data_IF_236944536763
#
_entry.id   IF_236944536763
#
_cell.length_a   1.000
_cell.length_b   1.000
_cell.length_c   1.000
_cell.angle_alpha   90.00
_cell.angle_beta   90.00
_cell.angle_gamma   90.00
#
_symmetry.space_group_name_H-M   'P 1'
#
loop_
_entity.id
_entity.type
_entity.pdbx_description
1 polymer ?
#
# COMPACT_ATOMS: atom_id res chain seq x y z
N UNK A 1 3.13 -59.68 -18.35
CA UNK A 1 2.22 -58.80 -17.08
C UNK A 1 2.58 -57.83 -16.26
N UNK A 2 3.73 -59.31 -15.77
CA UNK A 2 4.72 -58.51 -14.18
C UNK A 2 5.35 -57.36 -14.42
N UNK A 3 6.32 -57.34 -15.43
CA UNK A 3 7.28 -56.15 -16.08
C UNK A 3 6.76 -54.89 -16.04
N UNK A 4 5.66 -54.99 -16.68
CA UNK A 4 4.78 -53.42 -16.94
C UNK A 4 4.35 -52.89 -16.49
N UNK A 5 3.43 -53.11 -14.70
CA UNK A 5 3.25 -53.05 -13.48
C UNK A 5 4.81 -52.33 -12.81
N UNK A 6 5.82 -53.08 -13.01
CA UNK A 6 6.71 -52.98 -12.27
C UNK A 6 7.28 -50.90 -12.73
N UNK A 7 7.17 -51.33 -14.18
CA UNK A 7 7.62 -49.86 -15.09
C UNK A 7 6.59 -48.54 -14.74
N UNK A 8 5.48 -48.73 -15.12
CA UNK A 8 4.51 -48.21 -14.37
C UNK A 8 4.51 -47.19 -12.59
N UNK A 9 4.83 -48.51 -11.95
CA UNK A 9 4.91 -47.65 -10.32
C UNK A 9 6.15 -47.41 -10.66
N UNK A 10 6.98 -47.34 -10.81
CA UNK A 10 8.62 -46.70 -11.04
C UNK A 10 8.68 -45.45 -11.89
N UNK A 11 7.64 -45.66 -12.95
CA UNK A 11 7.67 -44.20 -13.79
C UNK A 11 6.91 -43.13 -12.83
N UNK A 12 5.49 -43.49 -12.12
CA UNK A 12 4.57 -42.93 -10.84
C UNK A 12 5.50 -42.26 -9.94
N UNK A 13 6.37 -42.82 -9.46
CA UNK A 13 7.38 -42.79 -8.24
C UNK A 13 8.22 -41.67 -8.74
N UNK A 14 8.82 -41.78 -10.16
CA UNK A 14 9.64 -40.37 -10.30
C UNK A 14 8.82 -39.14 -10.81
N UNK A 15 8.04 -39.09 -11.50
CA UNK A 15 7.25 -37.97 -11.38
C UNK A 15 6.61 -37.58 -9.81
N UNK A 16 6.04 -38.22 -8.65
CA UNK A 16 5.70 -37.35 -8.01
C UNK A 16 7.17 -37.29 -6.84
N UNK A 17 8.30 -37.74 -7.09
CA UNK A 17 9.79 -37.54 -7.20
C UNK A 17 9.50 -35.97 -7.50
N UNK A 18 9.62 -35.78 -8.77
CA UNK A 18 10.22 -34.62 -9.57
C UNK A 18 8.88 -33.56 -9.45
N UNK A 19 7.87 -33.74 -9.30
CA UNK A 19 7.11 -33.00 -8.94
C UNK A 19 6.93 -31.95 -7.69
N UNK A 20 7.36 -33.00 -6.50
CA UNK A 20 8.00 -32.65 -5.06
C UNK A 20 9.05 -32.04 -5.36
N UNK A 21 10.01 -32.06 -5.97
CA UNK A 21 11.35 -31.46 -5.96
C UNK A 21 10.82 -30.11 -6.71
N UNK A 22 10.45 -30.07 -7.72
CA UNK A 22 9.42 -29.12 -8.40
C UNK A 22 9.29 -27.94 -7.20
N UNK A 23 8.28 -28.18 -6.92
CA UNK A 23 7.13 -27.46 -5.97
C UNK A 23 8.32 -27.06 -4.61
N UNK A 24 8.87 -28.05 -4.07
CA UNK A 24 9.75 -27.29 -3.01
C UNK A 24 10.43 -26.43 -3.54
N UNK A 25 11.37 -26.17 -4.83
CA UNK A 25 12.19 -25.95 -5.18
C UNK A 25 11.91 -23.94 -6.06
N UNK A 26 10.70 -24.17 -5.94
CA UNK A 26 10.13 -22.75 -6.30
C UNK A 26 9.81 -21.92 -4.84
N UNK A 27 9.37 -22.86 -4.11
CA UNK A 27 9.13 -22.09 -2.38
C UNK A 27 10.27 -22.05 -1.95
N UNK A 28 11.49 -22.34 -2.19
CA UNK A 28 12.35 -21.78 -1.50
C UNK A 28 12.63 -20.45 -1.11
N UNK A 29 13.05 -19.79 -0.50
CA UNK A 29 13.07 -18.32 -0.32
C UNK A 29 14.43 -18.11 -0.77
N UNK A 30 13.85 -17.43 -1.98
CA UNK A 30 15.58 -16.93 -2.93
C UNK A 30 15.80 -17.69 -4.54
N UNK A 31 14.76 -18.63 -4.90
CA UNK A 31 14.94 -18.98 -6.15
C UNK A 31 15.28 -18.31 -7.14
N UNK A 32 16.51 -18.40 -7.70
CA UNK A 32 16.54 -17.77 -9.28
C UNK A 32 15.15 -17.64 -10.08
N UNK A 33 14.07 -18.52 -10.69
CA UNK A 33 13.27 -18.90 -11.08
C UNK A 33 12.13 -17.82 -10.79
N UNK A 34 11.79 -18.10 -9.12
CA UNK A 34 10.85 -16.98 -9.53
C UNK A 34 11.29 -15.32 -8.89
N UNK A 35 12.37 -15.09 -8.65
CA UNK A 35 12.87 -14.28 -8.74
C UNK A 35 12.72 -13.34 -9.99
N UNK A 36 12.92 -13.86 -11.70
CA UNK A 36 13.10 -13.82 -12.72
C UNK A 36 11.62 -13.89 -12.79
N UNK A 37 10.35 -14.63 -12.38
CA UNK A 37 9.06 -14.67 -13.18
C UNK A 37 8.94 -13.10 -12.33
N UNK A 38 8.87 -12.82 -11.07
CA UNK A 38 8.26 -11.48 -10.45
C UNK A 38 8.74 -10.38 -11.13
N UNK A 39 10.29 -10.53 -11.23
CA UNK A 39 10.86 -9.40 -12.26
C UNK A 39 10.00 -9.24 -13.86
N UNK A 40 9.95 -10.17 -14.48
CA UNK A 40 9.32 -10.42 -15.44
C UNK A 40 7.97 -10.12 -15.37
N UNK A 41 7.17 -10.52 -14.61
CA UNK A 41 5.41 -9.84 -14.11
C UNK A 41 5.63 -8.41 -14.14
N UNK A 42 6.83 -7.98 -13.20
CA UNK A 42 6.44 -6.14 -12.80
C UNK A 42 7.01 -5.61 -14.18
N UNK A 43 7.44 -6.20 -14.64
CA UNK A 43 7.90 -5.35 -16.27
C UNK A 43 6.79 -5.70 -17.13
N UNK A 44 5.81 -6.66 -17.08
CA UNK A 44 4.90 -6.79 -18.26
C UNK A 44 4.13 -5.88 -17.93
N UNK A 45 3.79 -5.80 -16.37
CA UNK A 45 2.63 -4.90 -15.70
C UNK A 45 3.27 -3.17 -15.89
N UNK A 46 4.11 -2.95 -15.78
CA UNK A 46 4.90 -1.79 -16.40
C UNK A 46 4.58 -0.91 -18.02
N UNK A 47 4.41 -2.56 -18.77
CA UNK A 47 3.97 -1.90 -20.02
C UNK A 47 3.27 -1.21 -20.71
N UNK A 48 1.77 -1.29 -20.61
CA UNK A 48 1.13 -0.21 -20.34
C UNK A 48 1.38 1.31 -19.95
N UNK A 49 1.62 1.24 -19.11
CA UNK A 49 2.33 2.32 -18.32
C UNK A 49 2.69 3.13 -19.81
N UNK A 50 3.83 2.76 -20.08
CA UNK A 50 4.82 3.27 -20.73
C UNK A 50 4.83 3.55 -21.95
N UNK A 51 4.12 2.24 -22.68
CA UNK A 51 3.40 2.33 -24.03
C UNK A 51 2.40 2.99 -24.53
N UNK A 52 1.52 3.30 -24.10
CA UNK A 52 0.34 4.33 -23.58
C UNK A 52 0.51 5.53 -23.92
N UNK A 53 0.49 7.03 -24.61
CA UNK A 53 0.53 8.41 -24.02
C UNK A 53 0.02 8.56 -22.67
N UNK A 54 -1.44 8.30 -22.27
CA UNK A 54 -2.20 8.31 -21.63
C UNK A 54 -2.49 7.46 -20.50
N UNK A 55 -2.10 7.55 -19.51
CA UNK A 55 -2.88 6.56 -18.39
C UNK A 55 -4.12 6.92 -18.37
N UNK A 56 -5.55 5.90 -18.25
CA UNK A 56 -6.95 5.99 -18.63
C UNK A 56 -7.31 6.11 -17.18
N UNK A 57 -7.15 7.27 -16.20
CA UNK A 57 -7.53 7.29 -15.14
C UNK A 57 -8.44 8.82 -14.89
N UNK A 58 -9.46 8.45 -13.82
CA UNK A 58 -10.74 9.79 -14.03
C UNK A 58 -9.87 10.96 -13.53
N UNK A 59 -9.20 10.81 -12.02
CA UNK A 59 -8.57 12.21 -11.47
C UNK A 59 -7.48 12.43 -11.59
N UNK A 60 -6.52 11.38 -12.29
CA UNK A 60 -5.36 11.49 -12.88
C UNK A 60 -4.87 13.00 -13.62
N UNK A 61 -5.87 13.32 -14.48
CA UNK A 61 -5.19 14.85 -14.71
C UNK A 61 -5.09 16.14 -13.69
N UNK A 62 -5.98 15.90 -12.77
CA UNK A 62 -6.78 16.77 -11.95
C UNK A 62 -5.20 16.41 -11.10
N UNK A 63 -4.64 15.13 -10.61
CA UNK A 63 -3.67 15.45 -9.83
C UNK A 63 -2.45 15.91 -10.06
N UNK A 64 -2.22 15.80 -11.80
CA UNK A 64 -0.92 16.36 -12.84
C UNK A 64 -1.35 18.16 -12.17
N UNK A 65 -2.25 18.41 -12.48
CA UNK A 65 -2.68 20.16 -12.51
C UNK A 65 -2.07 20.66 -11.53
N UNK A 66 -2.76 20.02 -10.31
CA UNK A 66 -1.97 20.42 -9.00
C UNK A 66 -0.75 20.02 -8.76
N UNK A 67 -0.34 19.10 -9.15
CA UNK A 67 1.01 19.24 -8.88
C UNK A 67 1.92 20.16 -9.24
N UNK A 68 1.42 20.92 -11.03
CA UNK A 68 2.30 21.46 -11.56
C UNK A 68 1.80 22.77 -11.00
N UNK A 69 0.53 23.19 -10.44
CA UNK A 69 0.47 24.58 -9.89
C UNK A 69 1.01 24.68 -8.43
N UNK A 70 1.68 23.06 -7.59
CA UNK A 70 2.48 23.32 -6.70
C UNK A 70 4.08 24.03 -7.07
N UNK A 71 4.38 23.17 -8.41
CA UNK A 71 5.59 23.68 -8.50
C UNK A 71 5.78 24.98 -8.94
N UNK A 72 4.61 25.92 -9.71
CA UNK A 72 5.18 26.84 -10.61
C UNK A 72 4.59 27.99 -9.47
N UNK A 73 4.35 27.71 -8.32
CA UNK A 73 3.40 28.54 -7.41
C UNK A 73 4.75 29.83 -6.68
N UNK A 74 5.71 29.35 -6.90
CA UNK A 74 6.93 30.05 -6.20
C UNK A 74 7.59 30.95 -7.42
N UNK A 75 7.11 30.82 -8.88
CA UNK A 75 7.86 31.65 -10.07
C UNK A 75 7.00 32.84 -9.86
N UNK A 76 7.94 33.81 -10.33
CA UNK A 76 7.16 35.59 -10.46
C UNK A 76 6.17 35.50 -11.47
N UNK A 77 6.39 34.80 -12.68
CA UNK A 77 5.34 34.67 -13.83
C UNK A 77 3.93 33.64 -13.68
N UNK A 78 3.64 33.48 -12.30
CA UNK A 78 2.47 32.60 -11.89
C UNK A 78 1.73 33.90 -11.46
N UNK A 79 1.32 34.75 -11.76
CA UNK A 79 0.67 36.08 -11.26
C UNK A 79 -0.75 35.22 -11.30
N UNK A 80 -1.13 34.53 -12.68
CA UNK A 80 -2.70 34.49 -12.85
C UNK A 80 -3.17 32.97 -11.58
N UNK A 81 -2.06 32.39 -11.58
CA UNK A 81 -2.15 31.30 -10.40
C UNK A 81 -2.25 31.51 -8.85
N UNK A 82 -1.23 32.79 -8.54
CA UNK A 82 -1.72 32.97 -6.99
C UNK A 82 -3.04 33.70 -7.52
N UNK A 83 -3.74 34.34 -8.39
CA UNK A 83 -5.37 34.74 -7.95
C UNK A 83 -6.15 33.68 -7.58
N UNK A 84 -6.03 32.70 -8.04
CA UNK A 84 -6.99 31.59 -7.84
C UNK A 84 -6.45 30.61 -7.02
N UNK A 85 -5.54 30.58 -6.81
CA UNK A 85 -4.55 29.32 -5.51
C UNK A 85 -3.78 29.95 -4.92
N UNK A 86 -4.60 29.35 -3.52
CA UNK A 86 -3.88 29.23 -1.92
C UNK A 86 -3.04 28.20 -1.95
N UNK A 87 -1.53 28.27 -0.69
CA UNK A 87 -1.13 27.02 -0.71
C UNK A 87 -1.47 26.50 0.53
N UNK A 88 -2.21 25.53 1.05
CA UNK A 88 -2.83 24.67 1.49
C UNK A 88 -1.39 24.37 2.80
N UNK A 89 -0.75 24.80 4.10
CA UNK A 89 0.15 24.04 3.93
C UNK A 89 -0.05 23.14 5.76
N UNK A 90 -1.73 23.11 5.83
CA UNK A 90 -1.98 22.64 6.40
C UNK A 90 -1.58 20.92 6.73
N UNK A 91 -1.71 20.22 7.24
CA UNK A 91 -0.79 18.79 7.67
C UNK A 91 -2.10 17.71 7.26
N UNK A 92 -2.72 17.19 6.00
CA UNK A 92 -4.38 16.76 6.54
C UNK A 92 -3.36 15.31 5.38
N UNK A 93 -4.33 14.49 5.42
CA UNK A 93 -3.74 13.09 4.80
C UNK A 93 -4.06 13.54 3.02
N UNK A 94 -3.79 12.29 2.28
CA UNK A 94 -4.27 12.51 1.01
C UNK A 94 -3.62 13.69 -0.19
N UNK A 95 -2.49 13.92 0.46
CA UNK A 95 -1.28 14.83 0.01
C UNK A 95 -0.26 14.81 -1.07
N UNK A 96 0.40 13.33 -0.52
CA UNK A 96 1.76 13.22 -0.66
C UNK A 96 1.78 13.09 -2.57
N UNK A 97 1.33 12.97 -3.26
CA UNK A 97 1.32 12.65 -4.91
C UNK A 97 1.64 13.75 -4.83
N UNK A 98 1.03 15.43 -4.43
CA UNK A 98 1.09 16.39 -5.44
C UNK A 98 2.96 16.79 -5.18
N UNK A 99 3.03 16.71 -3.92
CA UNK A 99 4.84 17.35 -3.75
C UNK A 99 5.52 16.18 -4.34
N UNK A 100 5.71 15.01 -4.29
CA UNK A 100 6.23 14.13 -4.78
C UNK A 100 6.30 14.47 -6.50
N UNK A 101 5.16 14.65 -7.09
CA UNK A 101 5.23 14.78 -8.28
C UNK A 101 5.68 16.20 -9.45
N UNK A 102 5.14 17.10 -7.74
CA UNK A 102 5.87 18.56 -8.59
C UNK A 102 7.51 18.22 -8.35
N UNK A 103 8.16 17.84 -7.37
CA UNK A 103 9.51 17.25 -6.79
C UNK A 103 10.02 16.94 -8.75
N UNK A 104 9.66 15.74 -9.67
CA UNK A 104 9.60 15.28 -10.48
C UNK A 104 9.27 16.20 -11.63
N UNK A 105 8.28 17.32 -11.66
CA UNK A 105 8.20 18.53 -12.47
C UNK A 105 9.28 18.69 -13.06
N UNK A 106 10.42 19.03 -12.11
CA UNK A 106 11.66 20.30 -11.81
C UNK A 106 12.24 19.65 -13.30
N UNK A 107 12.16 18.16 -13.65
CA UNK A 107 13.24 17.02 -14.52
C UNK A 107 12.88 16.55 -15.67
N UNK A 108 11.54 16.43 -15.25
CA UNK A 108 10.75 15.72 -16.07
C UNK A 108 9.40 16.22 -16.46
N UNK A 109 8.62 15.94 -17.49
CA UNK A 109 7.42 15.83 -18.24
C UNK A 109 6.54 15.96 -16.84
N UNK A 110 4.87 16.34 -17.08
CA UNK A 110 3.95 16.14 -16.16
C UNK A 110 3.22 14.51 -16.06
N UNK A 111 3.92 13.93 -17.61
CA UNK A 111 2.82 13.08 -17.95
C UNK A 111 4.00 12.19 -17.64
N UNK A 112 5.48 12.23 -17.72
CA UNK A 112 6.71 11.43 -17.07
C UNK A 112 6.85 11.09 -15.45
N UNK A 113 6.68 12.30 -15.26
CA UNK A 113 5.77 12.32 -13.50
C UNK A 113 4.78 11.15 -12.97
N UNK A 114 3.57 11.52 -13.46
CA UNK A 114 2.29 10.32 -13.21
C UNK A 114 3.11 8.99 -13.28
N UNK A 115 3.72 8.69 -14.72
CA UNK A 115 3.79 7.15 -14.76
C UNK A 115 5.04 6.84 -13.85
N UNK A 116 5.74 7.47 -13.64
CA UNK A 116 6.71 7.06 -12.60
C UNK A 116 5.65 6.75 -10.71
N UNK A 117 4.91 7.65 -10.98
CA UNK A 117 4.06 7.32 -9.30
C UNK A 117 3.27 6.30 -9.97
N UNK A 118 3.03 6.21 -11.21
CA UNK A 118 1.61 4.66 -11.22
C UNK A 118 2.77 3.30 -11.10
N UNK A 119 4.00 3.53 -11.63
CA UNK A 119 5.04 2.85 -11.60
C UNK A 119 5.81 2.10 -10.27
N UNK A 120 5.34 3.12 -9.28
CA UNK A 120 5.83 2.84 -7.95
C UNK A 120 4.91 2.10 -7.40
N UNK A 121 3.36 2.37 -7.59
CA UNK A 121 2.14 1.98 -7.30
C UNK A 121 1.71 0.08 -7.59
N UNK A 122 2.22 0.30 -9.13
CA UNK A 122 2.00 -1.22 -9.50
C UNK A 122 2.79 -1.95 -9.21
N UNK A 123 4.49 -1.39 -8.63
CA UNK A 123 5.49 -2.42 -8.72
C UNK A 123 5.57 -2.72 -7.35
N UNK A 124 5.15 -2.04 -6.53
CA UNK A 124 5.29 -2.17 -4.95
C UNK A 124 4.02 -2.60 -4.75
N UNK A 125 3.18 -3.03 -5.08
CA UNK A 125 1.83 -3.62 -4.17
C UNK A 125 2.36 -5.57 -4.19
N UNK A 126 2.80 -6.01 -5.68
CA UNK A 126 3.10 -7.10 -4.81
C UNK A 126 3.77 -7.86 -4.38
N UNK A 127 5.15 -6.79 -4.40
CA UNK A 127 6.28 -6.63 -3.43
C UNK A 127 6.44 -6.75 -2.21
N UNK A 128 4.86 -5.97 -1.45
CA UNK A 128 4.81 -5.75 -0.39
C UNK A 128 3.37 -7.41 0.37
N UNK A 129 3.34 -7.86 -0.74
CA UNK A 129 2.66 -8.83 -0.30
C UNK A 129 3.82 -9.98 -0.24
N UNK A 130 4.90 -9.81 -1.13
CA UNK A 130 5.85 -11.30 -0.58
C UNK A 130 6.37 -10.90 0.04
N UNK A 131 6.90 -9.69 0.84
CA UNK A 131 7.25 -9.09 2.24
C UNK A 131 6.57 -9.80 3.31
N UNK A 132 5.41 -9.18 2.90
CA UNK A 132 4.48 -9.76 4.62
C UNK A 132 4.06 -11.25 4.82
N UNK A 133 3.82 -11.68 3.21
CA UNK A 133 4.10 -13.12 3.55
C UNK A 133 5.27 -14.40 3.83
N UNK A 134 6.12 -13.32 3.33
CA UNK A 134 7.61 -13.91 4.24
C UNK A 134 7.91 -13.76 5.47
N UNK A 135 7.63 -12.26 6.13
CA UNK A 135 7.30 -11.92 7.73
C UNK A 135 6.85 -12.81 8.37
N UNK A 136 5.80 -13.05 7.59
CA UNK A 136 4.56 -14.31 8.64
C UNK A 136 4.95 -16.00 8.88
N UNK A 137 5.49 -16.37 7.69
CA UNK A 137 5.75 -17.64 7.19
C UNK A 137 6.61 -17.75 5.83
N UNK A 138 8.07 -17.59 7.05
CA UNK A 138 8.98 -17.73 5.89
C UNK A 138 8.58 -19.42 4.97
N UNK A 139 8.75 -19.41 3.48
CA UNK A 139 8.51 -20.34 2.03
C UNK A 139 7.31 -20.52 1.73
N UNK A 140 6.09 -19.69 2.48
CA UNK A 140 4.93 -19.63 1.89
C UNK A 140 4.46 -18.63 1.16
N UNK A 141 5.06 -17.79 0.23
CA UNK A 141 5.05 -16.50 -0.36
C UNK A 141 4.60 -16.49 -1.39
N UNK A 142 3.89 -17.96 -2.10
CA UNK A 142 3.88 -18.15 -3.52
C UNK A 142 2.04 -17.25 -3.44
N UNK A 143 1.49 -17.25 -2.33
CA UNK A 143 0.31 -16.33 -2.32
C UNK A 143 0.59 -14.80 -2.48
N UNK A 144 1.79 -14.29 -2.65
CA UNK A 144 2.30 -13.10 -3.12
C UNK A 144 1.90 -12.48 -4.31
N UNK A 145 1.79 -13.04 -5.36
CA UNK A 145 1.31 -13.36 -6.71
C UNK A 145 -0.03 -12.78 -7.02
N UNK A 146 -0.97 -12.57 -5.49
CA UNK A 146 -2.33 -12.13 -5.65
C UNK A 146 -1.96 -10.70 -6.02
N UNK A 147 -0.99 -10.05 -5.83
CA UNK A 147 -0.50 -8.47 -5.62
C UNK A 147 -0.69 -8.28 -7.05
N UNK A 148 -0.28 -9.09 -8.12
CA UNK A 148 -0.21 -8.89 -9.53
C UNK A 148 -1.60 -8.74 -9.99
N UNK A 149 -2.54 -9.51 -9.86
CA UNK A 149 -3.88 -9.58 -10.12
C UNK A 149 -4.76 -8.40 -9.66
N UNK A 150 -3.88 -7.91 -8.40
CA UNK A 150 -4.91 -6.54 -7.73
C UNK A 150 -4.11 -5.32 -8.25
N UNK A 151 -2.76 -5.20 -9.37
CA UNK A 151 -2.16 -3.92 -9.52
C UNK A 151 -3.23 -2.74 -10.07
N UNK A 152 -4.17 -3.31 -11.01
CA UNK A 152 -5.16 -2.30 -11.56
C UNK A 152 -6.27 -2.30 -11.14
N UNK A 153 -6.22 -2.38 -9.90
CA UNK A 153 -7.74 -2.03 -9.49
C UNK A 153 -8.28 -1.02 -9.85
N UNK A 154 -9.98 -0.45 -9.35
CA UNK A 154 -10.92 0.53 -9.64
C UNK A 154 -10.37 1.46 -9.32
N UNK A 155 -9.79 1.24 -8.05
CA UNK A 155 -9.44 2.87 -7.70
C UNK A 155 -8.59 3.51 -8.01
N UNK A 156 -7.63 3.01 -8.30
CA UNK A 156 -6.11 3.17 -9.45
C UNK A 156 -6.59 4.06 -10.62
N UNK A 157 -7.93 3.65 -11.16
CA UNK A 157 -8.16 4.06 -12.68
C UNK A 157 -9.41 5.25 -12.34
N UNK A 158 -9.76 5.42 -11.19
CA UNK A 158 -10.58 6.31 -10.46
C UNK A 158 -9.69 7.71 -10.50
N UNK A 159 -8.47 7.04 -10.19
CA UNK A 159 -7.37 8.29 -9.91
C UNK A 159 -6.88 8.07 -8.37
N UNK A 160 -7.24 7.53 -7.80
CA UNK A 160 -7.44 7.74 -6.25
C UNK A 160 -5.71 7.64 -6.19
N UNK A 161 -4.41 7.98 -6.59
CA UNK A 161 -3.37 7.45 -6.17
C UNK A 161 -2.36 7.76 -5.45
N UNK A 162 -2.83 8.73 -4.35
CA UNK A 162 -3.01 8.64 -3.10
C UNK A 162 -3.31 7.31 -1.82
N UNK A 163 -4.46 7.01 -2.00
CA UNK A 163 -4.98 5.42 -1.71
C UNK A 163 -4.30 4.25 -2.48
N UNK A 164 -3.71 4.30 -3.55
CA UNK A 164 -3.46 3.23 -3.94
C UNK A 164 -2.03 3.09 -3.72
N UNK A 165 -1.57 4.71 -3.48
CA UNK A 165 -0.19 4.04 -2.90
C UNK A 165 -0.10 3.68 -1.78
N UNK A 166 -1.01 4.09 -0.78
CA UNK A 166 -1.00 3.56 0.95
C UNK A 166 -1.00 1.85 1.35
N UNK A 167 -1.55 1.49 0.25
CA UNK A 167 -1.93 -0.01 0.27
C UNK A 167 -1.02 -0.75 0.34
N UNK A 168 0.08 -0.92 -0.57
CA UNK A 168 1.37 -1.41 -0.43
C UNK A 168 2.26 -0.90 0.88
N UNK A 169 2.59 0.08 0.99
CA UNK A 169 3.12 0.99 2.44
C UNK A 169 2.38 0.24 3.62
N UNK A 170 0.98 0.22 3.48
CA UNK A 170 0.04 -0.28 5.01
C UNK A 170 0.86 -2.08 4.62
N UNK A 171 0.93 -2.96 3.60
CA UNK A 171 1.70 -4.12 3.61
C UNK A 171 2.71 -3.98 3.96
N UNK A 172 3.30 -3.62 3.89
CA UNK A 172 5.21 -2.92 4.22
C UNK A 172 5.47 -3.05 5.77
N UNK A 173 4.24 -1.88 6.10
CA UNK A 173 4.89 -1.89 7.63
C UNK A 173 4.37 -2.71 8.27
N UNK A 174 2.69 -3.76 8.03
CA UNK A 174 2.39 -4.47 8.42
C UNK A 174 3.96 -5.67 8.52
N UNK A 175 4.25 -6.12 7.50
CA UNK A 175 5.15 -7.03 6.87
C UNK A 175 6.78 -6.80 8.31
N UNK A 176 6.50 -5.68 8.14
CA UNK A 176 8.46 -4.83 8.88
C UNK A 176 7.82 -5.12 10.30
N UNK A 177 6.25 -4.82 10.80
CA UNK A 177 5.78 -5.09 12.81
C UNK A 177 6.34 -7.01 12.20
N UNK A 178 5.34 -7.82 11.87
CA UNK A 178 5.62 -9.25 11.99
C UNK A 178 6.57 -9.63 12.27
N UNK A 179 8.08 -8.94 11.40
CA UNK A 179 9.06 -9.44 11.41
C UNK A 179 9.76 -9.31 12.47
N UNK A 180 9.83 -8.26 13.11
CA UNK A 180 10.37 -7.69 14.26
C UNK A 180 9.83 -7.22 15.82
N UNK A 181 8.57 -7.90 15.74
CA UNK A 181 8.41 -7.61 17.17
C UNK A 181 9.00 -8.40 18.47
N UNK A 182 9.58 -9.41 17.86
CA UNK A 182 10.22 -10.01 19.10
C UNK A 182 11.45 -9.39 19.25
N UNK A 183 11.99 -8.53 18.49
CA UNK A 183 13.43 -8.11 18.90
C UNK A 183 13.24 -6.30 18.05
N UNK A 184 12.49 -5.36 19.44
CA UNK A 184 12.34 -4.18 18.84
C UNK A 184 13.60 -3.28 19.37
N UNK A 185 13.89 -2.55 18.53
CA UNK A 185 14.94 -1.51 19.07
C UNK A 185 14.59 -0.18 18.32
N UNK A 186 15.19 0.89 19.25
CA UNK A 186 14.80 2.43 18.78
C UNK A 186 14.80 2.63 16.65
N UNK A 187 15.76 1.97 16.24
CA UNK A 187 16.01 2.01 14.51
C UNK A 187 14.72 1.30 14.36
N UNK A 188 14.20 0.55 14.73
CA UNK A 188 13.07 -0.44 14.04
C UNK A 188 11.68 0.66 14.40
N UNK A 189 11.72 1.34 15.09
CA UNK A 189 10.26 1.56 15.92
C UNK A 189 10.54 3.13 15.26
N UNK A 190 11.53 3.74 14.80
CA UNK A 190 12.05 4.86 14.12
C UNK A 190 11.55 4.92 12.36
N UNK A 191 11.45 4.11 11.57
CA UNK A 191 11.18 3.01 10.78
C UNK A 191 9.76 2.89 10.59
N UNK A 192 9.31 2.20 11.72
CA UNK A 192 8.22 1.49 11.56
C UNK A 192 6.96 3.28 11.67
N UNK A 193 7.43 4.09 12.70
CA UNK A 193 6.40 5.05 12.99
C UNK A 193 6.88 6.20 12.11
N UNK A 194 8.18 6.04 10.60
CA UNK A 194 8.11 6.86 9.41
C UNK A 194 7.46 5.86 8.10
N UNK A 195 7.11 5.24 8.11
CA UNK A 195 6.29 4.59 7.55
C UNK A 195 4.54 4.60 7.64
N UNK A 196 4.44 4.74 9.16
CA UNK A 196 3.12 5.23 9.37
C UNK A 196 2.95 6.54 9.18
N UNK A 197 3.61 7.89 9.44
CA UNK A 197 4.21 8.86 8.83
C UNK A 197 3.51 9.06 7.17
N UNK A 198 4.56 8.10 6.59
CA UNK A 198 4.35 8.21 5.14
C UNK A 198 2.37 7.85 4.56
N UNK A 199 2.30 6.68 5.36
CA UNK A 199 1.02 6.41 5.20
C UNK A 199 -0.29 7.06 6.10
N UNK A 200 -0.02 7.87 6.40
CA UNK A 200 -0.94 9.00 6.86
C UNK A 200 -1.06 10.51 6.08
N UNK A 201 0.60 10.65 5.36
CA UNK A 201 -0.21 11.84 4.13
C UNK A 201 -0.31 10.66 2.91
N UNK A 202 -0.10 9.73 2.72
CA UNK A 202 -1.13 8.94 1.53
C UNK A 202 -2.77 8.83 2.02
N UNK A 203 -3.14 8.48 3.15
CA UNK A 203 -4.66 8.31 3.12
C UNK A 203 -4.98 7.94 4.53
N UNK A 204 -5.78 8.44 5.29
CA UNK A 204 -6.62 8.30 6.52
C UNK A 204 -7.17 6.99 6.52
N UNK A 205 -7.73 6.42 5.52
CA UNK A 205 -8.23 4.81 5.94
C UNK A 205 -7.28 4.24 6.09
N UNK A 206 -6.25 3.86 5.21
CA UNK A 206 -5.14 2.78 5.89
C UNK A 206 -4.55 3.26 6.45
N UNK A 207 -4.16 4.50 6.84
CA UNK A 207 -3.62 5.08 8.18
C UNK A 207 -4.12 4.33 9.68
N UNK A 208 -5.82 4.60 9.75
CA UNK A 208 -6.41 4.07 10.77
C UNK A 208 -6.69 2.66 10.36
N UNK A 209 -6.73 2.10 9.91
CA UNK A 209 -6.09 0.35 8.98
C UNK A 209 -5.18 0.24 10.11
N UNK A 210 -3.86 0.81 9.50
CA UNK A 210 -2.55 -0.23 9.98
C UNK A 210 -2.73 0.49 11.54
N UNK A 211 -3.24 1.26 12.23
CA UNK A 211 -3.31 1.40 13.81
C UNK A 211 -4.21 0.32 14.26
N UNK A 212 -5.46 -0.11 13.45
CA UNK A 212 -5.63 -1.40 14.25
C UNK A 212 -5.35 -2.45 14.35
N UNK A 213 -4.57 -2.59 13.20
CA UNK A 213 -3.96 -3.78 12.91
C UNK A 213 -2.86 -4.08 13.61
N UNK A 214 -1.86 -2.99 14.09
CA UNK A 214 -0.50 -3.21 14.85
C UNK A 214 -1.28 -3.22 16.15
N UNK A 215 -2.23 -2.72 16.39
CA UNK A 215 -2.61 -2.84 17.91
C UNK A 215 -3.17 -4.40 18.39
N UNK A 216 -4.32 -4.74 17.47
CA UNK A 216 -4.67 -5.80 17.53
C UNK A 216 -3.37 -6.99 17.31
N UNK A 217 -2.69 -6.75 16.39
CA UNK A 217 -1.15 -7.92 16.10
C UNK A 217 -0.56 -7.63 17.66
N UNK A 218 -0.43 -6.64 18.62
CA UNK A 218 0.30 -6.26 19.71
C UNK A 218 -0.09 -6.93 20.39
N UNK A 219 -1.43 -6.84 20.76
CA UNK A 219 -2.37 -7.88 21.65
C UNK A 219 -2.59 -9.42 21.64
N UNK A 220 -2.51 -9.75 20.43
CA UNK A 220 -2.47 -11.18 20.64
C UNK A 220 -1.50 -11.77 19.82
N UNK A 221 -0.10 -11.10 19.68
CA UNK A 221 0.66 -12.01 19.75
C UNK A 221 1.77 -11.78 21.18
N UNK A 222 1.25 -11.42 21.93
CA UNK A 222 1.61 -10.86 23.06
C UNK A 222 0.84 -10.95 24.62
N UNK A 223 -0.06 -11.89 24.33
CA UNK A 223 -1.76 -11.71 25.04
C UNK A 223 -1.22 -12.97 26.51
N UNK A 224 0.23 -13.21 26.36
CA UNK A 224 0.26 -13.98 27.40
C UNK A 224 1.50 -12.93 28.71
N UNK A 225 1.96 -11.95 27.91
CA UNK A 225 3.21 -11.10 28.45
C UNK A 225 2.80 -9.43 28.31
N UNK A 226 2.00 -9.06 28.96
CA UNK A 226 1.58 -7.73 29.15
C UNK A 226 2.08 -6.94 29.13
N UNK A 227 3.27 -6.58 30.32
CA UNK A 227 4.42 -5.75 29.57
C UNK A 227 4.95 -5.48 28.85
N UNK A 228 4.58 -6.60 27.61
CA UNK A 228 5.28 -6.17 26.26
C UNK A 228 4.51 -5.77 25.28
N UNK A 229 2.91 -5.92 25.49
CA UNK A 229 2.01 -5.11 24.85
C UNK A 229 1.97 -3.66 25.21
N UNK A 230 2.14 -3.29 26.67
CA UNK A 230 2.09 -1.99 26.87
C UNK A 230 3.31 -1.00 26.22
N UNK A 231 4.07 -1.76 26.18
CA UNK A 231 5.97 -1.26 25.30
C UNK A 231 5.63 -1.28 24.21
N UNK A 232 4.82 -1.83 23.20
CA UNK A 232 4.34 -1.72 21.80
C UNK A 232 3.32 -0.49 21.66
N UNK A 233 2.45 -0.86 22.42
CA UNK A 233 1.85 0.22 22.07
C UNK A 233 2.48 1.64 22.50
N UNK A 234 2.81 1.83 23.71
CA UNK A 234 3.46 2.91 24.00
C UNK A 234 4.78 3.77 22.96
N UNK A 235 5.13 2.45 21.93
CA UNK A 235 5.92 2.84 21.34
C UNK A 235 5.23 3.59 19.83
N UNK A 236 4.08 3.07 20.06
CA UNK A 236 2.85 4.05 18.44
C UNK A 236 2.09 4.62 19.07
N UNK A 237 2.78 5.53 20.44
CA UNK A 237 2.25 7.46 20.99
C UNK A 237 2.07 7.86 20.09
N UNK A 238 3.17 8.52 19.14
CA UNK A 238 2.86 9.50 18.09
C UNK A 238 1.75 9.02 16.66
N UNK A 239 1.69 7.82 16.59
CA UNK A 239 0.47 7.41 15.72
C UNK A 239 -0.61 7.82 16.34
N UNK A 240 -0.99 7.42 17.56
CA UNK A 240 -2.35 7.41 18.09
C UNK A 240 -2.32 8.87 17.74
N UNK A 241 -1.25 9.98 18.81
CA UNK A 241 -1.48 11.29 18.53
C UNK A 241 -1.66 12.13 17.31
N UNK A 242 -0.86 11.64 15.96
CA UNK A 242 -1.37 11.93 14.94
C UNK A 242 -3.01 11.87 14.26
N UNK A 243 -3.68 10.58 15.16
CA UNK A 243 -4.77 10.01 14.74
C UNK A 243 -5.38 10.98 15.53
N UNK A 244 -5.70 11.26 16.61
CA UNK A 244 -6.20 12.34 17.54
C UNK A 244 -6.46 13.71 16.97
N UNK A 245 -5.18 14.05 16.84
CA UNK A 245 -4.89 15.50 16.26
C UNK A 245 -5.90 15.50 15.21
N UNK A 246 -5.78 14.96 14.16
CA UNK A 246 -6.55 14.79 12.89
C UNK A 246 -8.19 14.69 13.37
N UNK A 247 -8.44 13.80 13.97
CA UNK A 247 -9.86 13.54 14.31
C UNK A 247 -10.35 15.19 15.40
N UNK A 248 -9.89 16.05 16.45
CA UNK A 248 -9.57 16.85 16.86
C UNK A 248 -9.60 18.33 15.86
N UNK A 249 -9.01 17.96 14.91
CA UNK A 249 -8.38 19.16 13.73
C UNK A 249 -10.06 19.15 12.68
N UNK A 250 -10.74 18.15 12.26
CA UNK A 250 -12.08 17.77 12.03
C UNK A 250 -13.07 17.75 12.75
N UNK A 251 -13.39 18.06 13.85
CA UNK A 251 -14.05 18.13 15.00
C UNK A 251 -14.39 19.33 15.02
N UNK A 252 -13.80 20.54 15.51
CA UNK A 252 -13.78 21.87 14.72
C UNK A 252 -14.24 22.53 13.60
N UNK A 253 -13.84 22.25 12.52
CA UNK A 253 -14.63 22.43 11.17
C UNK A 253 -16.14 22.39 11.42
N UNK A 254 -16.37 23.16 10.88
CA UNK A 254 -18.26 23.58 10.81
C UNK A 254 -19.11 22.14 10.39
N UNK A 255 -19.61 21.66 11.02
CA UNK A 255 -20.67 21.17 10.87
C UNK A 255 -21.49 20.48 9.57
N UNK A 256 -20.79 20.31 8.71
CA UNK A 256 -21.36 19.96 7.27
C UNK A 256 -22.15 18.74 7.72
N UNK A 257 -23.15 18.73 7.47
CA UNK A 257 -24.49 18.26 7.16
C UNK A 257 -24.10 16.93 7.71
N UNK A 258 -23.64 16.59 8.41
CA UNK A 258 -23.50 15.11 9.05
C UNK A 258 -24.73 14.07 9.64
N UNK A 259 -24.75 13.57 8.83
CA UNK A 259 -26.38 12.48 9.33
C UNK A 259 -25.71 12.11 10.55
N UNK A 260 -26.60 12.72 11.32
CA UNK A 260 -26.91 11.81 12.51
C UNK A 260 -26.85 10.14 12.61
N UNK A 261 -26.62 9.50 13.91
CA UNK A 261 -26.72 8.22 13.76
C UNK A 261 -28.19 8.00 13.80
N UNK A 262 -28.63 8.42 13.87
CA UNK A 262 -30.22 8.25 13.73
C UNK A 262 -30.88 8.21 12.42
N UNK A 263 -30.52 9.45 11.73
CA UNK A 263 -30.41 9.52 10.33
C UNK A 263 -29.91 8.74 9.34
N UNK A 264 -29.20 8.13 9.98
CA UNK A 264 -27.86 7.35 9.07
C UNK A 264 -28.91 5.45 9.17
N UNK A 265 -29.49 5.59 10.22
CA UNK A 265 -29.88 4.52 10.81
C UNK A 265 -31.62 4.22 9.95
N UNK A 266 -32.12 5.33 10.15
CA UNK A 266 -33.43 5.53 9.30
C UNK A 266 -33.43 5.43 7.96
N UNK A 267 -31.90 6.03 7.45
CA UNK A 267 -31.91 6.02 5.47
C UNK A 267 -31.65 4.10 6.08
N UNK A 268 -30.74 3.59 6.71
CA UNK A 268 -30.60 2.09 5.74
C UNK A 268 -31.86 1.79 6.29
N UNK A 269 -32.47 1.55 7.15
CA UNK A 269 -33.78 0.73 7.18
C UNK A 269 -34.96 0.92 6.43
N UNK A 270 -35.04 2.21 5.70
CA UNK A 270 -36.24 2.37 5.22
C UNK A 270 -35.93 2.80 3.94
N UNK A 271 -34.71 2.76 3.53
CA UNK A 271 -34.39 2.25 2.02
C UNK A 271 -34.12 0.98 1.91
N UNK A 272 -35.79 0.70 1.45
CA UNK A 272 -35.96 -0.34 0.82
C UNK A 272 -35.17 -0.57 -0.59
N UNK A 273 -34.59 -2.07 -0.28
CA UNK A 273 -33.33 -1.96 -1.92
C UNK A 273 -34.08 -1.87 -3.35
N UNK A 274 -33.78 -1.10 -4.09
CA UNK A 274 -33.90 -1.72 -5.26
C UNK A 274 -33.71 -3.22 -5.73
#
# INVERSE_FOLDING_TARGET
MKGIKKLFGLWNKRETSLATLRETDFDTPGSPRKKILIISLIVLHLLPIWIFKYFPSQDGPSHIHNSYVLKTLHQEQATLIREYYKLNLTLFPNWFSHPFMAALMYILPPLVAEKILLSIIIGLLPLSLFYLLDAVKKGKNIYGFLGFLFSYHYLLHMGFYNYSLSVPLFFFALGYFMKYKEEINLNKIAILNLLAILIYFCHIATYILLILSLTLLSITSFYRRPKRIVGLLAYMLPLYFIMGSYILSNATGQPHNRWSGSKLWDYFINTKSL
#
